data_IF_943041252128
#
_entry.id   IF_943041252128
#
_cell.length_a   1.000
_cell.length_b   1.000
_cell.length_c   1.000
_cell.angle_alpha   90.00
_cell.angle_beta   90.00
_cell.angle_gamma   90.00
#
_symmetry.space_group_name_H-M   'P 1'
#
loop_
_entity.id
_entity.type
_entity.pdbx_description
1 polymer ?
#
# COMPACT_ATOMS: atom_id res chain seq x y z
N UNK A 1 -14.13 16.23 1.79
CA UNK A 1 -13.09 15.31 1.88
C UNK A 1 -13.02 14.72 0.46
N UNK A 2 -11.44 15.19 0.36
CA UNK A 2 -10.86 14.64 -1.17
C UNK A 2 -10.64 13.36 -0.71
N UNK A 3 -11.25 12.36 -1.46
CA UNK A 3 -10.87 10.96 -1.47
C UNK A 3 -9.74 10.60 -2.40
N UNK A 4 -8.90 9.71 -1.96
CA UNK A 4 -7.24 9.53 -2.60
C UNK A 4 -8.43 8.00 -3.36
N UNK A 5 -8.01 8.20 -4.68
CA UNK A 5 -8.75 7.13 -5.31
C UNK A 5 -7.45 5.94 -5.75
N UNK A 6 -8.32 4.67 -5.75
CA UNK A 6 -7.57 3.00 -5.67
C UNK A 6 -6.20 3.38 -6.62
N UNK A 7 -6.20 4.48 -7.65
CA UNK A 7 -5.34 4.13 -8.86
C UNK A 7 -4.27 5.09 -7.80
N UNK A 8 -4.19 5.82 -7.24
CA UNK A 8 -3.37 7.12 -6.47
C UNK A 8 -2.69 6.23 -5.57
N UNK A 9 -3.50 4.93 -4.82
CA UNK A 9 -2.79 4.80 -3.69
C UNK A 9 -2.27 3.13 -4.19
N UNK A 10 -2.39 2.62 -5.45
CA UNK A 10 -1.50 1.77 -6.35
C UNK A 10 -0.20 2.21 -6.53
N UNK A 11 -0.02 3.82 -7.11
CA UNK A 11 0.95 4.20 -7.38
C UNK A 11 1.81 4.71 -6.33
N UNK A 12 1.06 4.90 -5.08
CA UNK A 12 1.65 5.16 -3.82
C UNK A 12 2.61 3.96 -2.89
N UNK A 13 2.09 2.52 -3.47
CA UNK A 13 2.63 1.30 -2.99
C UNK A 13 3.56 0.80 -4.06
N UNK A 14 3.56 1.42 -5.80
CA UNK A 14 4.67 1.24 -6.47
C UNK A 14 5.40 1.78 -6.03
N UNK A 15 5.43 3.08 -5.59
CA UNK A 15 6.70 3.98 -5.71
C UNK A 15 7.19 4.14 -4.03
N UNK A 16 7.16 3.61 -3.23
CA UNK A 16 6.83 3.11 -2.19
C UNK A 16 8.79 4.12 -1.60
N UNK A 17 9.57 2.93 -2.37
CA UNK A 17 10.96 3.64 -1.89
C UNK A 17 11.26 4.55 -2.29
N UNK A 18 10.65 5.49 -2.98
CA UNK A 18 11.09 7.20 -3.57
C UNK A 18 10.43 7.92 -2.63
N UNK A 19 8.92 7.32 -2.21
CA UNK A 19 8.38 7.92 -1.24
C UNK A 19 9.21 8.04 0.30
N UNK A 20 9.51 6.73 0.38
CA UNK A 20 10.57 6.41 1.84
C UNK A 20 12.28 7.22 1.81
N UNK A 21 12.41 7.12 0.58
CA UNK A 21 13.81 8.46 0.85
C UNK A 21 13.53 9.84 0.71
N UNK A 22 12.05 10.01 0.53
CA UNK A 22 12.16 11.55 0.49
C UNK A 22 11.92 12.26 -0.40
N UNK A 23 12.75 11.79 -1.73
CA UNK A 23 12.94 12.28 -3.19
C UNK A 23 11.69 13.13 -3.77
N UNK A 24 11.40 14.23 -4.35
CA UNK A 24 10.54 14.57 -5.08
C UNK A 24 10.88 13.73 -6.44
N UNK A 25 9.71 12.95 -6.62
CA UNK A 25 9.48 12.08 -7.65
C UNK A 25 10.30 12.62 -9.20
N UNK A 26 11.19 12.63 -9.40
CA UNK A 26 11.88 13.33 -10.90
C UNK A 26 11.02 13.07 -12.13
N UNK A 27 10.03 12.09 -11.97
CA UNK A 27 8.73 11.93 -13.39
C UNK A 27 7.76 13.47 -13.16
N UNK A 28 7.86 13.95 -12.43
CA UNK A 28 6.47 15.33 -12.53
C UNK A 28 5.19 14.85 -11.92
N UNK A 29 5.32 13.89 -11.18
CA UNK A 29 4.01 12.68 -10.71
C UNK A 29 3.45 13.80 -9.34
N UNK A 30 2.64 14.42 -9.80
CA UNK A 30 2.05 14.96 -8.61
C UNK A 30 1.19 13.83 -7.60
N UNK A 31 1.80 13.66 -6.68
CA UNK A 31 1.06 12.56 -5.79
C UNK A 31 -0.02 13.14 -5.21
N UNK A 32 -1.89 12.92 -6.27
CA UNK A 32 -2.97 13.25 -5.96
C UNK A 32 -3.20 12.84 -4.40
N UNK A 33 -3.26 13.91 -3.39
CA UNK A 33 -3.76 13.32 -2.05
C UNK A 33 -4.37 14.78 -1.60
N UNK A 34 -4.42 14.32 -0.38
CA UNK A 34 -5.07 15.69 0.85
C UNK A 34 -4.54 16.95 0.77
N UNK A 35 -4.74 17.88 0.22
CA UNK A 35 -3.69 19.42 0.57
C UNK A 35 -3.10 19.55 2.22
N UNK A 36 -2.20 19.60 2.33
CA UNK A 36 -1.41 19.45 3.63
C UNK A 36 -1.42 21.07 4.24
N UNK A 37 -2.12 20.90 5.02
CA UNK A 37 -2.25 22.79 5.87
C UNK A 37 -0.95 23.21 6.53
N UNK A 38 -0.44 22.30 6.97
CA UNK A 38 1.05 22.40 8.02
C UNK A 38 1.97 22.57 7.64
N UNK A 39 2.69 23.10 6.59
CA UNK A 39 3.86 23.44 6.78
C UNK A 39 4.54 21.91 5.56
N UNK A 40 3.71 20.67 6.12
CA UNK A 40 4.09 19.26 5.52
C UNK A 40 3.60 19.16 4.04
N UNK A 41 5.10 18.46 3.42
CA UNK A 41 4.98 18.45 1.57
C UNK A 41 3.54 17.10 1.71
N UNK A 42 2.83 17.43 0.33
CA UNK A 42 2.43 16.50 -0.04
C UNK A 42 2.56 14.98 0.13
N UNK A 43 3.91 15.16 -0.47
CA UNK A 43 4.43 13.77 -0.46
C UNK A 43 4.89 12.79 0.85
N UNK A 44 5.12 13.97 1.90
CA UNK A 44 5.23 13.73 3.77
C UNK A 44 4.10 12.93 3.97
N UNK A 45 2.42 13.69 3.80
CA UNK A 45 1.29 13.63 4.23
C UNK A 45 1.01 12.02 3.62
N UNK A 46 1.42 11.47 2.38
CA UNK A 46 1.13 10.64 1.54
C UNK A 46 2.04 9.08 2.33
N UNK A 47 3.14 9.55 2.50
CA UNK A 47 4.26 8.80 3.12
C UNK A 47 3.30 8.35 4.74
N UNK A 48 3.26 8.90 5.48
CA UNK A 48 2.61 8.96 7.05
C UNK A 48 1.75 8.17 7.07
N UNK A 49 0.67 8.29 5.95
CA UNK A 49 -1.03 7.45 5.72
C UNK A 49 -0.48 6.07 5.05
N UNK A 50 0.22 6.07 4.16
CA UNK A 50 0.97 4.81 3.90
C UNK A 50 1.09 4.00 4.91
N UNK A 51 2.23 4.42 5.73
CA UNK A 51 2.92 3.94 6.53
C UNK A 51 2.15 3.26 8.02
N UNK A 52 1.16 4.37 8.48
CA UNK A 52 -0.35 4.09 9.06
C UNK A 52 -1.05 2.85 8.66
N UNK A 53 -1.12 2.96 7.37
CA UNK A 53 -1.99 1.73 6.81
C UNK A 53 -1.29 -0.18 6.53
N UNK A 54 0.23 0.31 6.05
CA UNK A 54 1.08 -0.52 6.59
C UNK A 54 0.95 -1.58 7.85
N UNK A 55 0.77 -0.68 8.97
CA UNK A 55 1.37 -1.02 10.42
C UNK A 55 -0.01 -1.89 10.66
N UNK A 56 -1.07 -0.94 10.05
CA UNK A 56 -2.68 -1.67 10.11
C UNK A 56 -2.63 -2.81 9.98
N UNK A 57 -1.78 -3.25 9.04
CA UNK A 57 -2.41 -4.61 7.86
C UNK A 57 -1.83 -5.63 8.37
N UNK A 58 -2.73 -6.82 8.08
CA UNK A 58 -2.81 -8.42 8.69
C UNK A 58 -2.00 -8.75 7.81
N UNK A 59 -1.10 -9.89 9.16
CA UNK A 59 0.47 -10.42 8.51
C UNK A 59 0.45 -10.83 7.38
N UNK A 60 -0.48 -11.23 6.77
CA UNK A 60 -0.62 -12.34 5.58
C UNK A 60 -0.36 -11.31 4.38
N UNK A 61 -1.13 -10.44 4.61
CA UNK A 61 -1.10 -9.17 3.39
C UNK A 61 -0.05 -8.19 3.83
N UNK A 62 0.62 -8.07 5.10
CA UNK A 62 1.65 -7.44 5.15
C UNK A 62 2.67 -8.11 4.28
N UNK A 63 3.00 -9.41 4.53
CA UNK A 63 4.27 -10.01 4.09
C UNK A 63 4.00 -9.78 2.51
N UNK A 64 2.64 -10.09 1.84
CA UNK A 64 2.53 -9.94 0.43
C UNK A 64 2.73 -8.82 -0.29
N UNK A 65 2.50 -7.45 0.46
CA UNK A 65 2.98 -5.91 0.60
C UNK A 65 4.77 -6.19 0.72
N UNK A 66 5.08 -6.34 1.11
CA UNK A 66 6.60 -6.25 1.90
C UNK A 66 7.64 -7.37 0.50
N UNK A 67 6.98 -8.11 -0.08
CA UNK A 67 7.67 -8.50 -0.97
C UNK A 67 7.28 -7.94 -2.22
N UNK A 68 6.81 -7.41 -2.92
CA UNK A 68 6.09 -6.39 -3.69
C UNK A 68 6.30 -5.33 -3.74
N UNK A 69 6.60 -4.62 -2.54
CA UNK A 69 6.68 -3.12 -2.65
C UNK A 69 7.33 -2.46 -1.34
N UNK A 70 8.06 -3.50 -0.79
CA UNK A 70 9.25 -2.67 0.32
C UNK A 70 10.31 -3.15 -0.36
N UNK A 71 10.11 -4.34 -0.63
CA UNK A 71 11.49 -5.46 -1.13
C UNK A 71 11.59 -5.68 -2.71
N UNK A 72 10.99 -5.37 -3.41
CA UNK A 72 10.70 -5.22 -5.06
C UNK A 72 11.34 -6.75 -5.47
N UNK A 73 10.31 -7.99 -4.64
CA UNK A 73 11.14 -9.69 -5.03
C UNK A 73 10.62 -9.29 -6.03
N UNK A 74 11.30 -10.56 -7.03
CA UNK A 74 10.77 -10.98 -8.00
C UNK A 74 9.29 -11.93 -7.69
N UNK A 75 8.41 -12.04 -8.85
CA UNK A 75 7.51 -12.86 -8.37
C UNK A 75 7.92 -14.02 -8.15
N UNK A 76 8.44 -15.31 -8.63
CA UNK A 76 9.50 -16.30 -8.13
C UNK A 76 9.61 -16.48 -6.71
N UNK A 77 10.76 -15.09 -6.68
CA UNK A 77 11.21 -15.34 -5.20
C UNK A 77 10.16 -15.16 -4.20
N UNK A 78 9.46 -14.25 -4.15
CA UNK A 78 8.03 -14.10 -3.61
C UNK A 78 6.74 -15.12 -3.08
N UNK A 79 6.79 -15.85 -4.27
CA UNK A 79 6.11 -17.05 -4.50
C UNK A 79 6.97 -18.14 -3.12
N UNK A 80 8.07 -17.71 -3.64
CA UNK A 80 8.73 -19.01 -2.78
C UNK A 80 9.13 -18.57 -0.85
N UNK A 81 9.48 -17.57 -1.06
CA UNK A 81 8.97 -17.09 0.67
C UNK A 81 7.96 -17.00 1.05
N UNK A 82 6.68 -16.40 0.40
CA UNK A 82 5.36 -16.76 1.19
C UNK A 82 4.85 -18.15 0.68
N UNK A 83 5.09 -19.17 0.49
CA UNK A 83 5.08 -20.70 0.17
C UNK A 83 3.09 -20.71 -0.41
N UNK A 84 3.12 -19.90 -1.22
CA UNK A 84 1.79 -20.08 -1.70
C UNK A 84 1.70 -19.67 -3.27
N UNK A 85 0.49 -20.12 -3.60
CA UNK A 85 0.47 -20.23 -5.11
C UNK A 85 0.32 -18.78 -5.96
N UNK A 86 0.85 -18.66 -6.62
CA UNK A 86 0.17 -17.05 -7.74
C UNK A 86 -0.83 -16.73 -7.83
N UNK A 87 -2.18 -17.62 -8.11
CA UNK A 87 -3.29 -16.65 -8.14
C UNK A 87 -2.98 -16.16 -6.48
N UNK A 88 -3.38 -16.70 -5.32
CA UNK A 88 -3.29 -16.66 -3.78
C UNK A 88 -2.08 -15.08 -3.87
N UNK A 89 -0.75 -15.02 -4.55
CA UNK A 89 -0.32 -13.82 -4.50
C UNK A 89 -0.92 -12.92 -4.55
N UNK A 90 -1.52 -12.82 -6.15
CA UNK A 90 -1.72 -11.46 -6.93
C UNK A 90 -3.24 -11.36 -5.99
N UNK A 91 -3.82 -12.06 -5.63
CA UNK A 91 -5.09 -11.70 -4.68
C UNK A 91 -5.03 -11.20 -3.56
N UNK A 92 -3.80 -11.38 -2.43
CA UNK A 92 -2.98 -10.66 -1.45
C UNK A 92 -2.65 -9.13 -2.13
N UNK A 93 -2.11 -8.66 -2.95
CA UNK A 93 -1.48 -7.82 -3.39
C UNK A 93 -2.87 -6.77 -3.76
N UNK A 94 -3.71 -7.38 -4.46
CA UNK A 94 -4.80 -6.68 -4.65
C UNK A 94 -5.84 -6.29 -3.11
N UNK A 95 -5.97 -6.97 -2.70
CA UNK A 95 -6.37 -6.66 -1.22
C UNK A 95 -6.02 -5.91 -0.23
N UNK A 96 -4.04 -5.97 -0.46
CA UNK A 96 -3.53 -5.00 0.13
C UNK A 96 -3.54 -3.67 -0.47
N UNK A 97 -4.00 -3.10 -1.44
CA UNK A 97 -4.18 -2.01 -2.14
C UNK A 97 -5.62 -1.82 -1.64
N UNK A 98 -7.14 -2.59 -1.93
CA UNK A 98 -7.77 -2.43 -1.33
C UNK A 98 -8.02 -1.80 0.14
N UNK A 99 -7.06 -2.35 0.87
CA UNK A 99 -7.08 -2.34 2.48
C UNK A 99 -6.82 -0.83 2.68
N UNK A 100 -5.58 -0.57 2.01
CA UNK A 100 -4.89 0.67 2.26
C UNK A 100 -5.18 1.79 1.41
N UNK A 101 -6.86 1.69 0.29
CA UNK A 101 -7.64 2.54 -0.01
C UNK A 101 -8.66 2.90 1.20
N UNK A 102 -9.15 1.95 1.81
CA UNK A 102 -10.07 1.56 2.54
C UNK A 102 -9.55 2.79 3.66
N UNK A 103 -8.55 2.19 3.97
CA UNK A 103 -8.00 3.05 5.69
C UNK A 103 -7.35 4.47 5.14
N UNK A 104 -7.50 5.13 4.42
CA UNK A 104 -6.55 6.17 3.87
C UNK A 104 -7.92 6.64 3.61
N UNK A 105 -8.92 6.62 3.26
CA UNK A 105 -9.99 7.19 3.18
C UNK A 105 -11.27 7.00 4.23
N UNK A 106 -10.93 6.36 5.32
CA UNK A 106 -11.95 6.12 6.49
C UNK A 106 -12.80 5.06 6.04
N UNK A 107 -12.94 5.06 5.05
CA UNK A 107 -13.72 3.64 4.43
C UNK A 107 -14.07 2.17 6.01
N UNK A 108 -15.12 1.50 6.23
CA UNK A 108 -14.85 0.33 6.93
C UNK A 108 -14.76 -0.94 6.23
N UNK A 109 -13.46 -1.11 6.63
CA UNK A 109 -13.05 -2.26 5.90
C UNK A 109 -13.40 -3.87 6.44
N UNK A 110 -13.52 -4.23 5.76
CA UNK A 110 -14.33 -5.88 6.50
C UNK A 110 -12.64 -6.95 6.97
N UNK A 111 -12.18 -6.79 8.23
CA UNK A 111 -11.02 -7.15 8.48
C UNK A 111 -11.15 -8.35 8.91
N UNK A 112 -12.05 -8.88 9.63
CA UNK A 112 -12.53 -10.28 9.93
C UNK A 112 -12.76 -11.31 8.90
N UNK A 113 -13.62 -10.59 7.81
CA UNK A 113 -13.60 -11.42 6.02
C UNK A 113 -12.17 -11.82 5.62
N UNK A 114 -10.99 -10.96 5.74
CA UNK A 114 -10.06 -10.95 5.45
C UNK A 114 -9.27 -12.20 6.50
N UNK A 115 -9.32 -11.82 7.62
CA UNK A 115 -9.10 -12.79 8.75
C UNK A 115 -9.51 -14.66 8.23
N UNK A 116 -10.75 -14.49 8.25
CA UNK A 116 -11.44 -16.13 7.61
C UNK A 116 -10.62 -16.36 6.19
N UNK A 117 -10.83 -14.83 5.01
CA UNK A 117 -10.04 -15.84 4.05
C UNK A 117 -8.36 -16.47 4.35
N UNK A 118 -8.05 -15.96 5.08
CA UNK A 118 -6.62 -16.07 5.08
C UNK A 118 -6.20 -16.38 6.40
N UNK A 119 -7.07 -17.43 7.23
CA UNK A 119 -6.68 -18.39 8.23
C UNK A 119 -5.51 -19.32 7.95
#
# INVERSE_FOLDING_TARGET
MTSVSKKVVKQWLEYYHELQAGEALENGFSFGGPKPEDGVTSGQLNKIMLDQAINAMPLKLYQAASCRFIRDLSTRDALRELNCSRGTYFKRNRDCINFVYAYVNGLEFDLEKLKETYR
#
